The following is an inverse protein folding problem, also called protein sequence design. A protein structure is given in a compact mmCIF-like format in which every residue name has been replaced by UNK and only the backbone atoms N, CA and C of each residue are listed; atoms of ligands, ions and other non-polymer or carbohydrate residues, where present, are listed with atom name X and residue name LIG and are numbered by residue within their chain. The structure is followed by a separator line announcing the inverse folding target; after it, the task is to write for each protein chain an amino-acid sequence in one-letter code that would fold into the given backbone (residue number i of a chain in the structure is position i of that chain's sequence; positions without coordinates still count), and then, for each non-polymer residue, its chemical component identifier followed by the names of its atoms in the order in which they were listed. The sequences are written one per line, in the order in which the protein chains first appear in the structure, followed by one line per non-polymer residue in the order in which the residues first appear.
data_IF_568700135031
#
_entry.id   IF_568700135031
#
_cell.length_a   1.000
_cell.length_b   1.000
_cell.length_c   1.000
_cell.angle_alpha   90.00
_cell.angle_beta   90.00
_cell.angle_gamma   90.00
#
_symmetry.space_group_name_H-M   'P 1'
#
loop_
_entity.id
_entity.type
_entity.pdbx_description
1 polymer ?
#
# COMPACT_ATOMS: atom_id res chain seq x y z
N UNK A 1 -22.47 23.94 17.02
CA UNK A 1 -21.62 23.60 16.09
C UNK A 1 -19.89 23.96 16.04
N UNK A 2 -19.13 23.62 16.63
CA UNK A 2 -17.58 24.38 16.68
C UNK A 2 -16.94 23.43 15.44
N UNK A 3 -16.66 24.26 14.54
CA UNK A 3 -16.07 24.06 13.09
C UNK A 3 -14.32 23.41 13.95
N UNK A 4 -13.93 22.23 13.76
CA UNK A 4 -12.74 22.17 13.79
C UNK A 4 -11.83 23.10 13.10
N UNK A 5 -10.93 23.22 13.76
CA UNK A 5 -9.84 23.97 13.31
C UNK A 5 -9.56 23.38 11.93
N UNK A 6 -9.38 23.79 10.54
CA UNK A 6 -8.82 23.63 9.12
C UNK A 6 -7.82 22.24 9.25
N UNK A 7 -8.27 21.01 9.35
CA UNK A 7 -7.16 20.24 9.49
C UNK A 7 -6.79 19.94 8.14
N UNK A 8 -5.14 20.25 7.71
CA UNK A 8 -4.76 20.01 6.32
C UNK A 8 -3.77 18.67 6.62
N UNK A 9 -3.71 18.27 5.50
CA UNK A 9 -2.83 17.15 4.75
C UNK A 9 -1.62 17.73 4.08
N UNK A 10 -0.52 17.22 4.08
CA UNK A 10 0.40 17.28 3.31
C UNK A 10 0.56 16.17 2.40
N UNK A 11 0.19 16.68 0.75
CA UNK A 11 0.13 16.07 -0.22
C UNK A 11 1.09 16.37 -1.10
N UNK A 12 1.98 15.30 -1.27
CA UNK A 12 3.19 15.61 -2.62
C UNK A 12 2.93 15.69 -3.80
N UNK A 13 1.64 14.99 -4.13
CA UNK A 13 1.27 15.07 -5.76
C UNK A 13 -0.25 14.02 -5.59
N UNK A 14 -1.47 14.51 -6.38
CA UNK A 14 -2.30 14.04 -7.04
C UNK A 14 -2.48 14.25 -8.37
N UNK A 15 -2.59 12.61 -9.45
CA UNK A 15 -1.96 12.53 -10.57
C UNK A 15 -3.18 11.05 -10.84
N UNK A 16 -3.51 11.67 -12.02
CA UNK A 16 -4.28 9.90 -12.78
C UNK A 16 -2.87 9.16 -13.53
N UNK A 17 -3.12 7.93 -13.39
CA UNK A 17 -1.92 6.95 -13.69
C UNK A 17 -2.91 5.12 -13.99
N UNK A 18 -2.37 4.78 -14.32
CA UNK A 18 -2.35 2.96 -14.33
C UNK A 18 -1.47 2.30 -13.18
N UNK A 19 -2.64 1.76 -12.05
CA UNK A 19 -1.76 0.75 -11.41
C UNK A 19 -0.62 -0.05 -11.92
N UNK A 20 0.35 0.04 -11.10
CA UNK A 20 1.76 -0.65 -11.31
C UNK A 20 1.99 -2.11 -11.06
N UNK A 21 1.40 -2.07 -9.58
CA UNK A 21 1.83 -3.10 -8.74
C UNK A 21 0.56 -3.86 -7.73
N UNK A 22 0.75 -5.06 -7.59
CA UNK A 22 -0.56 -5.61 -6.75
C UNK A 22 -1.49 -6.07 -7.79
N UNK A 23 -2.25 -6.52 -7.30
CA UNK A 23 -3.69 -7.40 -7.91
C UNK A 23 -4.72 -6.62 -9.14
N UNK A 24 -4.64 -5.26 -8.70
CA UNK A 24 -5.09 -4.43 -9.19
C UNK A 24 -4.11 -3.82 -10.83
N UNK A 25 -3.24 -4.12 -11.01
CA UNK A 25 -2.28 -4.09 -11.78
C UNK A 25 -2.71 -3.93 -13.00
N UNK A 26 -2.79 -2.39 -14.11
CA UNK A 26 -3.68 -2.52 -15.20
C UNK A 26 -4.67 -1.30 -14.68
N UNK A 27 -5.39 -1.17 -14.09
CA UNK A 27 -6.37 -0.27 -13.53
C UNK A 27 -6.37 1.24 -13.71
N UNK A 28 -7.35 1.86 -14.52
CA UNK A 28 -7.01 3.20 -14.45
C UNK A 28 -7.25 3.89 -12.89
N UNK A 29 -6.73 4.67 -12.10
CA UNK A 29 -6.72 5.08 -10.73
C UNK A 29 -6.17 6.75 -10.94
N UNK A 30 -6.66 7.21 -9.78
CA UNK A 30 -6.46 8.38 -9.35
C UNK A 30 -5.27 8.39 -7.84
N UNK A 31 -4.23 8.93 -7.92
CA UNK A 31 -3.14 8.69 -7.07
C UNK A 31 -3.67 10.27 -6.24
N UNK A 32 -3.34 9.55 -4.73
CA UNK A 32 -2.86 10.97 -4.08
C UNK A 32 -1.66 10.68 -2.68
N UNK A 33 -0.84 11.08 -3.18
CA UNK A 33 0.35 10.40 -2.70
C UNK A 33 0.99 11.66 -1.49
N UNK A 34 0.88 11.02 -0.30
CA UNK A 34 1.19 11.92 1.48
C UNK A 34 2.71 11.72 0.91
N UNK A 35 3.09 12.68 2.26
CA UNK A 35 4.24 13.39 2.28
C UNK A 35 4.72 12.62 3.63
N UNK A 36 5.73 12.40 3.66
CA UNK A 36 6.41 11.95 4.78
C UNK A 36 6.07 10.27 5.29
N UNK A 37 7.13 9.59 5.75
CA UNK A 37 6.77 8.15 6.24
C UNK A 37 7.40 7.60 7.40
N UNK A 38 7.09 7.16 8.41
CA UNK A 38 7.64 6.38 9.32
C UNK A 38 8.82 5.47 9.25
N UNK A 39 9.18 5.03 8.07
CA UNK A 39 10.05 4.20 7.56
C UNK A 39 11.12 4.76 6.67
N UNK A 40 12.19 4.25 6.94
CA UNK A 40 13.25 4.90 6.22
C UNK A 40 14.39 3.44 5.43
N UNK A 41 13.24 2.60 4.52
CA UNK A 41 13.53 1.61 3.97
C UNK A 41 14.91 1.33 2.75
N UNK A 42 15.83 0.76 3.07
CA UNK A 42 17.04 0.62 1.76
C UNK A 42 16.46 0.56 0.60
N UNK A 43 15.56 0.16 -0.09
CA UNK A 43 15.05 0.19 -1.14
C UNK A 43 13.71 0.78 -1.56
N UNK A 44 13.65 1.95 -0.73
CA UNK A 44 12.82 2.92 -1.41
C UNK A 44 13.33 3.59 -2.16
N UNK A 45 11.86 3.90 -3.22
CA UNK A 45 12.51 4.68 -4.31
C UNK A 45 11.37 5.72 -4.47
N UNK A 46 10.54 6.31 -3.63
CA UNK A 46 9.89 7.57 -3.27
C UNK A 46 9.73 8.37 -2.27
N UNK A 47 10.94 9.13 -2.81
CA UNK A 47 11.11 10.39 -2.38
C UNK A 47 10.72 12.00 -2.50
N UNK A 48 9.78 12.05 -2.44
CA UNK A 48 9.09 13.80 -2.06
C UNK A 48 9.98 14.84 -2.00
N UNK A 49 10.18 15.87 -2.27
CA UNK A 49 11.35 16.97 -2.42
C UNK A 49 10.22 17.97 -1.41
N UNK A 50 8.74 18.19 -1.67
CA UNK A 50 8.06 19.07 -1.32
C UNK A 50 6.82 18.59 -1.49
N UNK A 51 5.81 19.20 -1.16
CA UNK A 51 4.05 18.84 -0.66
C UNK A 51 3.75 20.43 -0.64
N UNK A 52 2.22 20.27 -1.15
CA UNK A 52 0.80 20.97 -0.60
C UNK A 52 0.40 20.58 0.29
N UNK A 53 0.07 21.89 1.17
CA UNK A 53 -0.69 21.37 2.35
C UNK A 53 -2.55 21.62 1.61
N UNK A 54 -3.35 20.40 1.87
CA UNK A 54 -5.03 20.44 1.56
C UNK A 54 -5.36 20.30 2.70
N UNK A 55 -6.97 21.36 2.35
CA UNK A 55 -8.07 20.86 2.91
C UNK A 55 -8.81 19.64 2.38
N UNK A 56 -9.77 18.69 3.39
CA UNK A 56 -10.02 17.57 2.95
C UNK A 56 -11.19 17.97 1.58
N UNK A 57 -11.43 18.81 1.78
CA UNK A 57 -12.60 19.65 0.59
C UNK A 57 -11.84 19.94 -0.56
N UNK A 58 -10.63 20.47 -0.57
CA UNK A 58 -10.04 21.23 -1.47
C UNK A 58 -9.59 19.76 -2.26
N UNK A 59 -8.64 19.04 -1.87
CA UNK A 59 -8.63 17.56 -2.19
C UNK A 59 -9.70 16.80 -2.53
N UNK A 60 -10.85 16.75 -2.45
CA UNK A 60 -12.03 16.29 -3.31
C UNK A 60 -12.44 16.99 -4.77
N UNK A 61 -11.80 18.54 -4.36
CA UNK A 61 -12.64 19.30 -5.26
C UNK A 61 -11.45 19.32 -6.24
N UNK A 62 -10.27 18.69 -6.15
CA UNK A 62 -8.84 18.26 -7.18
C UNK A 62 -9.61 16.97 -7.95
N UNK A 63 -9.60 16.01 -6.86
CA UNK A 63 -10.07 14.47 -7.80
C UNK A 63 -10.73 14.56 -8.31
N UNK A 64 -12.53 15.53 -8.48
CA UNK A 64 -13.12 15.98 -9.21
C UNK A 64 -12.94 16.63 -10.51
N UNK A 65 -11.80 16.91 -10.79
CA UNK A 65 -11.32 17.32 -12.29
C UNK A 65 -10.76 16.60 -13.09
N UNK A 66 -10.58 15.05 -12.50
CA UNK A 66 -9.71 14.39 -13.63
C UNK A 66 -11.25 13.65 -14.28
N UNK A 67 -10.75 12.63 -15.45
CA UNK A 67 -12.31 12.26 -16.23
C UNK A 67 -13.14 11.22 -15.09
N UNK A 68 -14.44 11.35 -15.76
CA UNK A 68 -15.09 10.29 -14.86
C UNK A 68 -14.67 8.54 -15.22
N UNK A 69 -13.68 8.38 -15.73
CA UNK A 69 -14.22 6.99 -15.50
C UNK A 69 -12.52 6.53 -15.15
N UNK A 70 -11.92 6.20 -14.03
CA UNK A 70 -11.21 5.34 -13.33
C UNK A 70 -12.25 4.21 -12.26
N UNK A 71 -10.92 3.47 -12.05
CA UNK A 71 -11.39 1.94 -10.79
C UNK A 71 -11.65 2.82 -9.27
N UNK A 72 -10.32 3.46 -8.84
CA UNK A 72 -10.35 3.96 -7.56
C UNK A 72 -9.38 5.20 -7.42
N UNK A 73 -9.74 5.79 -6.09
CA UNK A 73 -8.40 6.63 -5.64
C UNK A 73 -7.73 5.73 -4.39
N UNK A 74 -6.41 5.66 -5.30
CA UNK A 74 -5.14 5.20 -4.57
C UNK A 74 -4.58 6.09 -3.33
N UNK A 75 -5.01 5.92 -2.19
CA UNK A 75 -4.23 7.01 -1.19
C UNK A 75 -2.44 6.29 -0.98
N UNK A 76 -1.87 6.76 -0.95
CA UNK A 76 -0.84 6.08 -0.90
C UNK A 76 0.68 7.34 -0.58
N UNK A 77 1.93 6.96 -0.75
CA UNK A 77 3.10 7.86 -0.67
C UNK A 77 3.56 7.65 0.45
N UNK A 78 3.98 8.54 1.39
CA UNK A 78 4.95 8.16 2.41
C UNK A 78 3.99 7.79 3.60
N UNK A 79 4.09 6.74 4.32
CA UNK A 79 2.84 6.36 4.94
C UNK A 79 1.30 7.00 5.13
N UNK A 80 0.31 7.12 4.70
CA UNK A 80 -0.92 7.82 4.64
C UNK A 80 -1.63 7.93 6.14
N UNK A 81 -1.36 6.77 6.72
CA UNK A 81 -2.09 6.91 8.12
C UNK A 81 -1.04 7.53 9.21
N UNK A 82 0.22 8.07 8.83
CA UNK A 82 0.43 8.90 10.03
C UNK A 82 -0.12 10.43 9.82
N UNK A 83 -0.99 10.82 8.68
CA UNK A 83 -2.26 12.07 8.26
C UNK A 83 -3.03 11.16 8.72
N UNK A 84 -3.27 10.68 9.82
CA UNK A 84 -5.09 9.47 10.42
C UNK A 84 -5.69 10.77 10.17
N UNK A 85 -6.34 11.64 10.64
CA UNK A 85 -7.43 13.06 11.05
C UNK A 85 -7.53 13.03 9.59
N UNK A 86 -6.46 14.10 8.55
CA UNK A 86 -6.76 14.30 7.37
C UNK A 86 -7.58 13.18 6.39
N UNK A 87 -6.74 12.05 6.26
CA UNK A 87 -7.37 10.75 5.70
C UNK A 87 -8.60 10.62 6.49
N UNK A 88 -8.69 10.68 7.45
CA UNK A 88 -10.20 10.27 7.57
C UNK A 88 -11.24 11.11 7.16
N UNK A 89 -11.00 12.21 7.28
CA UNK A 89 -12.21 12.95 6.48
C UNK A 89 -12.16 13.20 5.15
N UNK A 90 -10.51 13.29 4.28
CA UNK A 90 -10.69 12.93 2.98
C UNK A 90 -11.34 11.61 2.46
N UNK A 91 -11.24 10.16 3.27
CA UNK A 91 -11.84 9.35 2.80
C UNK A 91 -13.25 9.39 2.96
N UNK A 92 -13.62 9.72 4.14
CA UNK A 92 -15.48 9.94 4.31
C UNK A 92 -15.95 11.21 3.62
N UNK A 93 -15.31 11.66 2.63
CA UNK A 93 -15.90 12.76 1.53
C UNK A 93 -15.76 11.89 0.51
N UNK A 94 -14.44 11.24 -0.11
CA UNK A 94 -14.73 10.44 -1.12
C UNK A 94 -15.97 9.27 -1.28
N UNK A 95 -15.72 8.85 -0.05
CA UNK A 95 -17.24 8.19 0.24
C UNK A 95 -18.65 8.29 -0.51
N UNK A 96 -19.05 9.67 0.25
CA UNK A 96 -19.90 10.71 -0.27
C UNK A 96 -20.21 11.02 -1.68
N UNK A 97 -19.23 11.12 -2.23
CA UNK A 97 -18.87 11.62 -3.92
C UNK A 97 -18.63 9.67 -4.84
N UNK A 98 -19.48 9.09 -4.29
CA UNK A 98 -19.16 7.28 -4.59
C UNK A 98 -17.78 7.34 -5.38
N UNK A 99 -16.64 7.80 -4.79
CA UNK A 99 -14.97 7.48 -4.78
C UNK A 99 -14.91 5.78 -4.52
N UNK A 100 -14.24 5.18 -4.96
CA UNK A 100 -13.96 3.58 -4.54
C UNK A 100 -12.41 4.23 -3.69
N UNK A 101 -13.07 3.42 -2.45
CA UNK A 101 -11.19 4.15 -1.82
C UNK A 101 -10.33 3.10 -1.82
N UNK A 102 -9.02 2.83 -2.08
CA UNK A 102 -8.11 1.95 -2.34
C UNK A 102 -6.73 3.00 -1.21
N UNK A 103 -6.15 2.02 0.09
CA UNK A 103 -5.23 2.42 0.53
C UNK A 103 -4.29 1.39 0.28
N UNK A 104 -2.78 2.17 -0.23
CA UNK A 104 -1.28 1.48 -0.13
C UNK A 104 -0.73 2.03 1.27
N UNK A 105 -0.47 1.15 2.24
CA UNK A 105 0.43 1.49 3.44
C UNK A 105 1.14 0.26 3.34
N UNK A 106 2.66 0.70 4.79
CA UNK A 106 3.30 -0.16 5.21
C UNK A 106 2.90 -1.19 6.44
N UNK A 107 1.66 -0.61 6.54
CA UNK A 107 0.77 -1.94 7.50
C UNK A 107 1.63 -1.43 8.98
N UNK A 108 1.92 -0.43 9.41
CA UNK A 108 2.73 -0.73 10.76
C UNK A 108 2.31 0.03 11.61
N UNK A 109 0.80 1.14 11.45
CA UNK A 109 0.11 1.38 12.23
C UNK A 109 -1.21 1.18 12.29
N UNK A 110 -1.56 -0.21 13.08
CA UNK A 110 -3.01 -0.77 13.22
C UNK A 110 -4.25 0.31 13.76
N UNK A 111 -3.57 1.26 15.38
CA UNK A 111 -4.66 2.07 15.53
C UNK A 111 -4.88 3.84 15.10
N UNK A 112 -4.28 3.48 14.10
CA UNK A 112 -4.97 4.82 12.62
C UNK A 112 -5.93 4.51 11.75
N UNK A 113 -5.35 2.54 11.58
CA UNK A 113 -6.14 2.12 10.53
C UNK A 113 -7.36 1.88 10.94
N UNK A 114 -7.93 1.32 12.33
CA UNK A 114 -8.99 1.06 12.99
C UNK A 114 -9.98 2.51 12.88
N UNK A 115 -9.40 3.43 12.77
CA UNK A 115 -10.09 4.91 13.11
C UNK A 115 -10.76 4.78 11.89
N UNK A 116 -9.87 4.68 10.37
CA UNK A 116 -10.54 4.93 8.85
C UNK A 116 -10.94 3.74 8.25
N UNK A 117 -11.08 2.28 8.96
CA UNK A 117 -11.30 1.22 8.02
C UNK A 117 -12.67 1.37 7.77
N UNK A 118 -13.58 2.24 7.83
CA UNK A 118 -14.91 1.94 7.64
C UNK A 118 -15.17 3.17 6.04
N UNK A 119 -14.01 3.39 6.06
CA UNK A 119 -14.40 4.87 4.64
C UNK A 119 -13.27 4.00 3.75
N UNK A 120 -12.74 2.52 4.07
CA UNK A 120 -11.73 2.19 2.69
C UNK A 120 -12.44 0.91 2.30
N UNK A 121 -12.17 0.93 0.95
CA UNK A 121 -12.40 -0.54 0.27
C UNK A 121 -11.64 -1.40 -0.31
N UNK A 122 -10.69 -0.95 -0.19
CA UNK A 122 -9.34 -1.53 -0.58
C UNK A 122 -8.26 -1.58 -0.50
N UNK A 123 -7.36 -2.52 0.62
CA UNK A 123 -5.96 -2.40 1.21
C UNK A 123 -4.76 -3.07 0.49
N UNK A 124 -3.52 -1.97 -0.27
CA UNK A 124 -2.25 -3.08 -0.68
C UNK A 124 -1.86 -2.70 0.56
N UNK A 125 -1.71 -3.78 1.43
CA UNK A 125 -1.07 -3.67 2.48
C UNK A 125 0.88 -4.43 2.36
N UNK A 126 1.54 -3.34 2.29
CA UNK A 126 3.05 -3.65 2.13
C UNK A 126 3.95 -4.44 3.44
N UNK A 127 3.77 -5.32 3.63
CA UNK A 127 4.79 -6.01 4.71
C UNK A 127 5.97 -5.96 4.76
N UNK A 128 7.24 -4.98 5.46
CA UNK A 128 7.67 -5.21 5.49
C UNK A 128 8.98 -5.74 6.30
N UNK A 129 9.56 -6.96 5.32
CA UNK A 129 10.79 -7.92 5.58
C UNK A 129 11.54 -7.05 5.82
N UNK A 130 12.42 -7.51 7.45
CA UNK A 130 13.81 -6.75 7.91
C UNK A 130 14.73 -7.15 6.85
N UNK A 131 15.05 -8.54 6.16
CA UNK A 131 16.23 -8.14 5.55
C UNK A 131 16.43 -7.61 4.13
N UNK A 132 14.69 -7.14 4.05
CA UNK A 132 14.77 -6.50 2.68
C UNK A 132 14.83 -5.17 3.21
N UNK A 133 14.22 -4.63 3.99
CA UNK A 133 14.62 -3.32 4.04
C UNK A 133 15.42 -2.63 5.31
N UNK A 134 16.49 -3.42 5.49
CA UNK A 134 17.55 -3.25 6.39
C UNK A 134 17.19 -2.59 7.91
N UNK A 135 15.45 -2.82 8.30
CA UNK A 135 15.19 -2.17 9.30
C UNK A 135 14.63 -3.20 10.60
N UNK A 136 14.25 -3.19 11.56
CA UNK A 136 13.71 -3.75 12.74
C UNK A 136 12.21 -5.04 12.23
N UNK A 137 12.20 -6.16 12.75
CA UNK A 137 10.89 -6.27 12.36
C UNK A 137 9.68 -5.83 13.11
N UNK A 138 8.56 -5.57 12.26
CA UNK A 138 7.21 -5.32 12.48
C UNK A 138 6.13 -6.34 12.51
N UNK A 139 6.21 -7.55 12.88
CA UNK A 139 5.77 -8.79 12.93
C UNK A 139 4.39 -8.39 14.02
N UNK A 140 4.39 -7.89 14.99
CA UNK A 140 2.99 -8.16 15.55
C UNK A 140 2.34 -6.72 14.92
N UNK A 141 2.96 -5.78 14.76
CA UNK A 141 1.88 -4.69 14.10
C UNK A 141 1.45 -4.71 12.78
N UNK A 142 2.43 -5.44 12.03
CA UNK A 142 1.77 -6.15 10.95
C UNK A 142 0.82 -7.11 11.30
N UNK A 143 0.45 -8.37 12.38
CA UNK A 143 -0.01 -9.13 12.51
C UNK A 143 -1.29 -8.20 12.92
N UNK A 144 -1.21 -7.07 13.57
CA UNK A 144 -2.25 -6.58 14.44
C UNK A 144 -3.13 -5.81 13.38
N UNK A 145 -2.50 -5.09 12.28
CA UNK A 145 -2.39 -4.71 11.13
C UNK A 145 -3.85 -5.39 10.14
N UNK A 146 -3.22 -6.51 10.08
CA UNK A 146 -3.68 -7.34 9.04
C UNK A 146 -4.89 -7.95 9.44
N UNK A 147 -5.49 -8.08 10.72
CA UNK A 147 -6.45 -8.15 11.63
C UNK A 147 -7.64 -7.55 11.29
N UNK A 148 -7.18 -6.26 11.42
CA UNK A 148 -7.97 -4.76 10.70
C UNK A 148 -8.55 -4.73 9.46
N UNK A 149 -7.44 -4.67 8.45
CA UNK A 149 -7.29 -4.91 7.05
C UNK A 149 -8.35 -5.96 6.33
N UNK A 150 -8.30 -6.78 7.42
CA UNK A 150 -9.37 -8.58 7.06
C UNK A 150 -10.70 -7.99 6.47
N UNK A 151 -10.86 -6.73 7.25
CA UNK A 151 -12.61 -7.02 7.30
C UNK A 151 -13.21 -5.82 5.87
N UNK A 152 -12.41 -5.40 5.10
CA UNK A 152 -12.05 -5.22 4.31
C UNK A 152 -11.42 -5.98 2.83
N UNK A 153 -11.51 -5.76 1.28
CA UNK A 153 -10.76 -6.09 0.90
C UNK A 153 -9.48 -6.05 0.88
N UNK A 154 -8.60 -7.03 0.87
CA UNK A 154 -6.96 -7.05 1.11
C UNK A 154 -6.04 -7.98 0.40
N UNK A 155 -5.00 -7.47 -0.09
CA UNK A 155 -3.94 -8.14 -0.60
C UNK A 155 -2.59 -7.89 0.03
N UNK A 156 -1.45 -8.83 -0.03
CA UNK A 156 -0.32 -8.49 1.31
C UNK A 156 0.54 -8.29 -0.07
N UNK A 157 1.34 -7.35 -0.07
CA UNK A 157 2.61 -7.03 -1.06
C UNK A 157 4.22 -7.20 0.20
N UNK A 158 4.76 -7.57 -0.93
CA UNK A 158 6.14 -7.82 0.35
C UNK A 158 7.58 -7.71 -1.26
N UNK A 159 7.75 -6.52 -0.76
CA UNK A 159 9.43 -6.53 -1.55
C UNK A 159 10.46 -7.16 -1.32
N UNK A 160 10.86 -8.37 -2.46
CA UNK A 160 11.67 -8.98 -2.46
C UNK A 160 13.17 -8.55 -3.39
N UNK A 161 14.05 -8.49 -2.41
CA UNK A 161 15.34 -7.92 -2.38
C UNK A 161 16.40 -9.40 -2.64
N UNK A 162 17.73 -9.20 -3.15
CA UNK A 162 18.25 -10.30 -2.92
C UNK A 162 18.92 -10.81 -1.99
N UNK A 163 19.23 -9.56 -0.50
CA UNK A 163 18.88 -10.33 0.91
C UNK A 163 17.97 -10.38 1.70
N UNK A 164 16.71 -10.45 0.97
CA UNK A 164 15.63 -11.60 1.55
C UNK A 164 16.14 -12.54 2.14
N UNK A 165 15.50 -13.20 3.21
CA UNK A 165 15.48 -14.17 3.59
C UNK A 165 14.49 -14.98 3.85
N UNK A 166 14.13 -16.09 3.38
CA UNK A 166 12.66 -17.07 3.62
C UNK A 166 12.46 -17.29 4.60
N UNK A 167 13.09 -16.90 5.76
CA UNK A 167 12.28 -16.69 7.24
C UNK A 167 11.12 -15.60 7.01
N UNK A 168 11.73 -14.51 6.65
CA UNK A 168 10.76 -13.26 6.26
C UNK A 168 9.23 -13.51 5.76
N UNK A 169 9.64 -14.31 4.79
CA UNK A 169 8.41 -14.66 4.03
C UNK A 169 7.66 -15.58 4.60
N UNK A 170 8.14 -16.80 5.33
CA UNK A 170 7.22 -17.67 6.41
C UNK A 170 6.42 -16.79 7.58
N UNK A 171 6.98 -15.56 8.10
CA UNK A 171 6.56 -14.88 8.85
C UNK A 171 5.10 -14.21 8.02
N UNK A 172 4.96 -13.60 6.82
CA UNK A 172 4.22 -12.90 6.04
C UNK A 172 3.11 -14.40 5.80
N UNK A 173 3.66 -15.53 5.51
CA UNK A 173 2.46 -17.01 5.40
C UNK A 173 1.98 -17.12 6.66
N UNK A 174 2.85 -16.95 7.66
CA UNK A 174 2.10 -16.90 8.95
C UNK A 174 0.92 -16.26 9.01
N UNK A 175 1.06 -15.25 8.83
CA UNK A 175 0.19 -14.17 9.46
C UNK A 175 -1.34 -13.98 8.14
N UNK A 176 -1.04 -14.37 6.66
CA UNK A 176 -2.33 -14.67 6.71
C UNK A 176 -3.14 -15.78 6.92
N UNK A 177 -2.02 -16.98 6.94
CA UNK A 177 -3.19 -18.92 7.46
C UNK A 177 -3.98 -18.33 8.70
N UNK A 178 -3.18 -17.27 9.85
CA UNK A 178 -3.63 -17.32 10.94
C UNK A 178 -5.01 -16.29 11.05
N UNK A 179 -5.00 -15.56 9.90
CA UNK A 179 -5.86 -14.15 9.74
C UNK A 179 -6.87 -14.43 8.35
N UNK A 180 -6.28 -14.49 7.31
CA UNK A 180 -7.33 -14.25 6.00
C UNK A 180 -6.64 -15.52 5.12
N UNK A 181 -7.12 -16.51 5.16
CA UNK A 181 -6.07 -17.20 4.14
C UNK A 181 -6.73 -17.35 2.64
N UNK A 182 -7.42 -16.00 2.48
CA UNK A 182 -7.98 -15.55 0.77
C UNK A 182 -7.55 -14.84 0.55
N UNK A 183 -6.45 -14.05 1.03
CA UNK A 183 -5.71 -12.81 1.01
C UNK A 183 -4.67 -13.47 0.11
N UNK A 184 -4.39 -12.29 -0.93
CA UNK A 184 -3.61 -13.04 -2.31
C UNK A 184 -2.12 -12.38 -1.66
N UNK A 185 -0.90 -13.27 -1.51
CA UNK A 185 0.32 -12.72 -1.41
C UNK A 185 1.48 -12.15 -2.59
N UNK A 186 1.68 -10.78 -2.81
CA UNK A 186 2.63 -10.74 -3.70
C UNK A 186 3.60 -10.47 -3.65
N UNK A 187 4.21 -11.23 -4.47
CA UNK A 187 5.56 -11.28 -4.17
C UNK A 187 6.52 -10.48 -5.38
N UNK A 188 6.96 -9.06 -5.05
CA UNK A 188 7.53 -7.75 -6.18
C UNK A 188 9.01 -8.09 -5.74
N UNK A 189 9.69 -7.98 -6.78
CA UNK A 189 11.20 -7.86 -7.28
C UNK A 189 11.17 -6.20 -6.58
N UNK A 190 12.32 -6.22 -6.43
CA UNK A 190 12.93 -4.76 -6.09
C UNK A 190 13.44 -4.75 -7.27
N UNK A 191 12.82 -3.47 -8.33
CA UNK A 191 13.28 -2.99 -9.38
C UNK A 191 14.85 -2.85 -9.86
N UNK A 192 15.73 -2.75 -8.98
CA UNK A 192 16.98 -2.15 -8.88
C UNK A 192 17.87 -3.73 -8.76
N UNK A 193 17.05 -4.73 -8.40
CA UNK A 193 17.77 -5.89 -8.57
C UNK A 193 17.13 -6.85 -9.53
N UNK A 194 17.54 -7.17 -10.34
CA UNK A 194 17.13 -7.90 -11.66
C UNK A 194 18.27 -9.36 -11.76
N UNK A 195 18.36 -10.63 -12.04
CA UNK A 195 18.74 -11.35 -12.79
C UNK A 195 18.98 -12.77 -12.60
N UNK A 196 19.14 -13.93 -13.03
CA UNK A 196 18.72 -15.63 -12.80
C UNK A 196 18.76 -15.57 -11.76
N UNK A 197 19.11 -15.29 -10.60
CA UNK A 197 19.47 -15.80 -9.45
C UNK A 197 18.21 -14.97 -8.62
N UNK A 198 17.83 -13.68 -8.54
CA UNK A 198 16.22 -13.28 -8.15
C UNK A 198 15.11 -13.92 -8.80
N UNK A 199 15.43 -14.49 -10.15
CA UNK A 199 14.27 -14.93 -10.59
C UNK A 199 14.04 -16.22 -10.15
N UNK A 200 14.98 -17.17 -9.52
CA UNK A 200 14.84 -18.47 -8.91
C UNK A 200 14.48 -18.49 -7.96
N UNK A 201 14.73 -17.13 -7.06
CA UNK A 201 14.74 -17.28 -5.18
C UNK A 201 13.04 -16.66 -5.50
N UNK A 202 12.78 -15.66 -6.19
CA UNK A 202 11.29 -15.39 -6.54
C UNK A 202 10.22 -16.65 -6.42
N UNK A 203 10.73 -17.39 -7.26
CA UNK A 203 10.00 -18.85 -8.05
C UNK A 203 9.90 -19.34 -6.70
N UNK A 204 11.21 -20.03 -5.89
CA UNK A 204 11.13 -20.68 -4.90
C UNK A 204 10.89 -20.50 -3.49
N UNK A 205 10.42 -18.95 -3.57
CA UNK A 205 9.78 -18.39 -2.68
C UNK A 205 8.26 -18.41 -2.69
N UNK A 206 7.61 -17.87 -3.94
CA UNK A 206 6.38 -17.93 -4.22
C UNK A 206 5.83 -19.85 -3.87
N UNK A 207 6.54 -20.60 -4.46
CA UNK A 207 6.01 -22.53 -4.68
C UNK A 207 6.16 -22.74 -3.06
N UNK A 208 6.97 -21.85 -2.21
CA UNK A 208 7.40 -22.15 -0.55
C UNK A 208 6.21 -21.82 -0.25
N UNK A 209 5.19 -20.63 -0.27
CA UNK A 209 4.16 -19.77 0.22
C UNK A 209 2.98 -20.71 -0.20
N UNK A 210 3.04 -21.18 -1.63
CA UNK A 210 1.47 -22.41 -2.26
C UNK A 210 1.89 -23.80 -1.03
N UNK A 211 2.54 -24.52 -1.05
CA UNK A 211 2.99 -25.27 -0.26
C UNK A 211 2.17 -25.32 1.43
N UNK A 212 2.40 -23.74 2.05
CA UNK A 212 2.05 -23.55 2.91
C UNK A 212 0.56 -23.24 2.86
N UNK A 213 -0.26 -23.41 1.19
CA UNK A 213 -1.62 -22.97 1.18
C UNK A 213 -1.97 -21.70 1.14
N UNK A 214 -1.15 -20.83 0.63
CA UNK A 214 -0.98 -19.63 0.81
C UNK A 214 -1.31 -19.43 -0.82
N UNK A 215 -1.75 -18.49 -1.44
CA UNK A 215 -2.14 -17.60 -2.88
C UNK A 215 -1.12 -16.70 -2.90
N UNK A 216 -0.09 -16.95 -3.86
CA UNK A 216 1.19 -16.59 -4.38
C UNK A 216 1.58 -15.72 -5.70
N UNK A 217 1.69 -14.89 -6.09
CA UNK A 217 1.94 -14.72 -7.35
C UNK A 217 3.40 -13.54 -7.55
N UNK A 218 4.15 -13.30 -8.23
CA UNK A 218 5.06 -12.54 -8.87
C UNK A 218 4.79 -11.63 -9.69
N UNK A 219 4.73 -10.23 -9.26
CA UNK A 219 4.40 -9.18 -9.48
C UNK A 219 5.22 -7.84 -9.84
N UNK A 220 5.98 -7.77 -10.82
CA UNK A 220 6.70 -6.55 -10.70
C UNK A 220 6.33 -5.22 -10.39
N UNK A 221 6.68 -4.10 -10.82
CA UNK A 221 6.35 -2.78 -10.69
C UNK A 221 6.49 -2.34 -11.99
N UNK A 222 5.07 -2.74 -12.77
CA UNK A 222 5.41 -2.09 -14.14
C UNK A 222 5.01 -1.03 -14.56
N UNK A 223 4.78 -0.27 -13.93
CA UNK A 223 4.69 1.33 -14.40
C UNK A 223 6.10 1.93 -15.01
N UNK A 224 7.13 0.96 -14.24
CA UNK A 224 8.99 1.10 -14.72
C UNK A 224 9.35 0.39 -15.89
N UNK A 225 8.54 -0.46 -16.00
CA UNK A 225 8.73 -1.42 -17.15
C UNK A 225 7.79 -1.46 -18.41
N UNK A 226 6.62 -1.00 -18.33
CA UNK A 226 6.14 -0.77 -19.48
C UNK A 226 5.41 0.61 -19.89
N UNK A 227 6.35 1.91 -19.06
CA UNK A 227 5.83 3.06 -19.32
C UNK A 227 4.45 3.67 -19.21
N UNK A 228 3.87 3.15 -18.41
CA UNK A 228 2.51 3.25 -17.81
C UNK A 228 2.94 4.29 -16.71
N UNK A 229 2.35 5.64 -17.25
CA UNK A 229 2.58 6.81 -16.53
C UNK A 229 1.17 7.68 -16.11
#
# INVERSE_FOLDING_TARGET
MTRQPFMKGKIAEVFESVQGEGIYLGEKQLFVRFFGCNLNCKYCDTHPECFREYEPQELIKELKRFDDHYHSVSFTGGEPLLQKDFLKEALGLAARENFTTYLETNGTIPEHLEEVIDYVHIISMDVKLPSSTGLKHYWERHRDFFKIASRREVFVKAVVCSSTQEEDIMEAVRMIRETNRSAVLVLQPNYFEDGREMRKKLRRMRDRCIRHRVTACIIPQMHKVAWLR
#
